data_IF_266817155121
#
_entry.id   IF_266817155121
#
_cell.length_a   1.000
_cell.length_b   1.000
_cell.length_c   1.000
_cell.angle_alpha   90.00
_cell.angle_beta   90.00
_cell.angle_gamma   90.00
#
_symmetry.space_group_name_H-M   'P 1'
#
loop_
_entity.id
_entity.type
_entity.pdbx_description
1 polymer ?
#
# COMPACT_ATOMS: atom_id res chain seq x y z
N UNK A 1 52.99 30.89 46.70
CA UNK A 1 52.89 28.69 46.79
C UNK A 1 52.00 29.33 47.06
N UNK A 2 50.80 28.72 46.20
CA UNK A 2 50.59 28.25 44.68
C UNK A 2 50.03 28.61 43.70
N UNK A 3 50.37 29.00 42.31
CA UNK A 3 49.12 29.85 41.39
C UNK A 3 48.76 28.02 41.18
N UNK A 4 47.17 28.63 40.47
CA UNK A 4 46.89 27.50 39.24
C UNK A 4 46.31 28.60 37.87
N UNK A 5 47.26 28.16 36.97
CA UNK A 5 47.57 28.28 35.49
C UNK A 5 46.37 28.03 34.99
N UNK A 6 45.39 28.70 34.29
CA UNK A 6 44.60 28.80 33.02
C UNK A 6 45.70 27.89 31.89
N UNK A 7 44.98 26.85 31.44
CA UNK A 7 45.20 26.50 30.01
C UNK A 7 44.40 26.13 28.90
N UNK A 8 44.17 26.63 28.05
CA UNK A 8 43.40 26.40 26.86
C UNK A 8 44.30 25.52 26.21
N UNK A 9 43.45 24.26 25.55
CA UNK A 9 44.21 23.43 24.91
C UNK A 9 42.81 22.78 24.11
N UNK A 10 43.02 23.56 22.92
CA UNK A 10 42.07 22.98 21.86
C UNK A 10 42.27 21.83 21.13
N UNK A 11 41.59 20.68 20.38
CA UNK A 11 41.53 19.65 19.75
C UNK A 11 41.76 18.48 20.44
N UNK A 12 40.76 17.39 20.23
CA UNK A 12 40.28 16.80 18.69
C UNK A 12 38.66 16.13 19.04
N UNK A 13 37.69 16.56 18.14
CA UNK A 13 36.81 15.38 18.18
C UNK A 13 37.37 13.59 17.97
N UNK A 14 36.87 13.02 19.18
CA UNK A 14 36.64 11.64 18.81
C UNK A 14 35.44 11.18 18.21
N UNK A 15 35.82 11.10 16.81
CA UNK A 15 34.45 10.32 15.77
C UNK A 15 34.47 9.20 16.42
N UNK A 16 33.43 8.81 17.02
CA UNK A 16 32.91 7.28 17.55
C UNK A 16 31.78 7.33 16.41
N UNK A 17 32.63 6.57 15.67
CA UNK A 17 32.10 5.81 14.62
C UNK A 17 32.00 4.21 14.61
N UNK A 18 31.51 4.14 15.27
CA UNK A 18 31.14 2.37 15.24
C UNK A 18 29.57 2.16 14.91
N UNK A 19 29.18 2.38 13.71
CA UNK A 19 28.12 1.91 12.66
C UNK A 19 28.42 0.52 12.60
N UNK A 20 28.01 -0.44 13.55
CA UNK A 20 28.09 -1.81 13.49
C UNK A 20 27.40 -2.16 12.54
N UNK A 21 28.52 -2.57 11.35
CA UNK A 21 27.49 -3.17 9.80
C UNK A 21 26.43 -4.09 10.31
N UNK A 22 25.24 -3.74 9.70
CA UNK A 22 23.89 -4.69 9.90
C UNK A 22 24.58 -6.06 9.60
N UNK A 23 23.77 -7.05 10.50
CA UNK A 23 24.28 -7.92 10.29
C UNK A 23 23.46 -9.04 9.23
N UNK A 24 24.08 -10.06 8.91
CA UNK A 24 23.40 -10.31 7.15
C UNK A 24 21.98 -10.95 6.74
N UNK A 25 21.68 -11.09 8.59
CA UNK A 25 20.06 -11.32 8.66
C UNK A 25 18.78 -9.74 8.66
N UNK A 26 19.59 -8.79 8.46
CA UNK A 26 18.96 -7.57 8.13
C UNK A 26 18.93 -6.78 6.65
N UNK A 27 19.85 -8.11 6.20
CA UNK A 27 20.15 -7.27 4.86
C UNK A 27 18.59 -7.59 3.76
N UNK A 28 18.05 -8.44 3.99
CA UNK A 28 16.37 -9.14 3.55
C UNK A 28 15.24 -8.08 3.63
N UNK A 29 15.44 -7.37 4.68
CA UNK A 29 14.16 -6.54 4.99
C UNK A 29 13.87 -5.36 3.79
N UNK A 30 12.70 -5.45 3.32
CA UNK A 30 11.81 -4.54 2.94
C UNK A 30 11.84 -3.02 3.75
N UNK A 31 11.93 -2.18 4.17
CA UNK A 31 11.19 -0.70 5.22
C UNK A 31 10.68 0.06 3.71
N UNK A 32 9.43 0.05 4.52
CA UNK A 32 8.41 0.86 3.81
C UNK A 32 8.25 2.33 4.94
N UNK A 33 8.83 3.16 4.82
CA UNK A 33 8.16 4.68 5.64
C UNK A 33 7.16 5.11 4.91
N UNK A 34 6.32 5.54 5.89
CA UNK A 34 4.76 6.37 5.88
C UNK A 34 5.10 7.65 6.94
N UNK A 35 4.30 8.51 6.28
CA UNK A 35 3.84 10.38 6.96
C UNK A 35 2.78 10.45 6.89
N UNK A 36 2.22 11.51 7.40
CA UNK A 36 0.88 12.16 6.71
C UNK A 36 1.36 13.50 6.48
N UNK A 37 0.59 13.47 5.21
CA UNK A 37 0.69 14.41 3.94
C UNK A 37 -0.65 15.49 4.75
N UNK A 38 -1.13 15.11 4.99
CA UNK A 38 -2.36 16.36 5.59
C UNK A 38 -2.73 15.18 7.00
N UNK A 39 -3.23 16.32 8.13
CA UNK A 39 -3.63 16.35 9.50
C UNK A 39 -4.81 15.25 9.65
N UNK A 40 -5.73 14.95 8.28
CA UNK A 40 -6.74 14.55 8.47
C UNK A 40 -6.49 13.15 8.12
N UNK A 41 -5.35 12.69 7.72
CA UNK A 41 -5.05 11.26 7.17
C UNK A 41 -5.01 10.01 8.38
N UNK A 42 -5.57 9.60 7.93
CA UNK A 42 -5.50 7.84 8.75
C UNK A 42 -4.40 7.04 8.96
N UNK A 43 -3.95 7.05 9.92
CA UNK A 43 -2.39 5.67 9.50
C UNK A 43 -2.71 4.60 8.66
N UNK A 44 -1.87 3.83 8.12
CA UNK A 44 -1.48 2.63 7.04
C UNK A 44 -1.75 1.36 8.33
N UNK A 45 -3.23 1.01 8.11
CA UNK A 45 -3.46 -0.07 9.23
C UNK A 45 -3.17 -1.48 8.77
N UNK A 46 -2.92 -2.66 9.10
CA UNK A 46 -2.42 -4.07 9.01
C UNK A 46 -4.57 -4.68 8.80
N UNK A 47 -4.53 -5.02 7.37
CA UNK A 47 -5.64 -5.52 7.42
C UNK A 47 -6.10 -6.91 7.60
N UNK A 48 -7.06 -6.47 8.88
CA UNK A 48 -7.68 -7.66 9.10
C UNK A 48 -8.82 -8.38 8.82
N UNK A 49 -8.17 -9.17 7.80
CA UNK A 49 -9.71 -10.11 7.09
C UNK A 49 -9.93 -11.05 8.18
N UNK A 50 -10.97 -11.40 8.40
CA UNK A 50 -11.70 -12.78 9.69
C UNK A 50 -10.95 -14.01 9.03
N UNK A 51 -9.89 -13.61 9.54
CA UNK A 51 -8.83 -15.25 9.91
C UNK A 51 -9.69 -15.95 10.51
N UNK A 52 -9.79 -16.89 10.61
CA UNK A 52 -10.90 -17.96 11.57
C UNK A 52 -9.18 -18.69 11.75
N UNK A 53 -9.09 -18.30 13.27
CA UNK A 53 -7.42 -19.22 13.46
C UNK A 53 -7.74 -20.41 14.03
N UNK A 54 -8.46 -21.02 13.94
CA UNK A 54 -8.82 -22.51 14.58
C UNK A 54 -9.10 -23.69 13.10
N UNK A 55 -9.44 -22.82 11.99
CA UNK A 55 -9.93 -23.40 11.10
C UNK A 55 -8.34 -24.41 10.36
N UNK A 56 -8.49 -25.31 9.61
CA UNK A 56 -7.72 -26.42 9.50
C UNK A 56 -6.87 -25.83 8.20
N UNK A 57 -5.31 -25.43 8.35
CA UNK A 57 -4.56 -24.85 6.97
C UNK A 57 -5.16 -25.89 5.69
N UNK A 58 -5.74 -25.47 4.64
CA UNK A 58 -5.75 -26.35 3.68
C UNK A 58 -4.27 -26.67 3.17
N UNK A 59 -3.23 -26.25 3.26
CA UNK A 59 -1.97 -26.19 3.03
C UNK A 59 -1.29 -27.42 3.23
N UNK A 60 -1.66 -28.40 4.53
CA UNK A 60 -1.33 -29.08 5.00
C UNK A 60 -2.12 -30.34 5.03
N UNK A 61 -3.11 -30.53 4.29
CA UNK A 61 -3.64 -31.45 3.73
C UNK A 61 -3.48 -32.22 2.60
N UNK A 62 -3.51 -33.74 2.23
CA UNK A 62 -3.07 -33.70 0.65
C UNK A 62 -4.60 -33.89 0.09
N UNK A 63 -4.41 -33.64 -1.18
CA UNK A 63 -4.81 -33.88 -2.29
C UNK A 63 -6.32 -34.39 -1.89
N UNK A 64 -6.79 -35.40 -1.57
CA UNK A 64 -7.51 -36.40 -1.18
C UNK A 64 -8.33 -35.93 -0.11
N UNK A 65 -7.55 -35.60 1.17
CA UNK A 65 -8.17 -34.78 1.91
C UNK A 65 -9.20 -33.34 1.52
N UNK A 66 -8.43 -32.83 0.69
CA UNK A 66 -8.52 -31.40 -0.07
C UNK A 66 -9.97 -31.85 -0.54
N UNK A 67 -9.99 -32.95 -1.32
CA UNK A 67 -11.27 -33.30 -2.06
C UNK A 67 -12.39 -33.65 -1.14
N UNK A 68 -11.99 -34.49 -0.29
CA UNK A 68 -13.22 -35.03 1.08
C UNK A 68 -13.94 -33.85 1.86
N UNK A 69 -13.02 -33.16 2.08
CA UNK A 69 -13.39 -31.76 2.88
C UNK A 69 -14.48 -30.81 1.79
N UNK A 70 -14.11 -30.83 0.40
CA UNK A 70 -14.69 -30.02 -0.45
C UNK A 70 -16.05 -30.84 -0.49
N UNK A 71 -16.44 -32.06 -0.51
CA UNK A 71 -17.17 -32.62 -0.94
C UNK A 71 -18.22 -33.14 0.29
N UNK A 72 -17.55 -32.63 1.86
CA UNK A 72 -18.34 -32.81 3.43
C UNK A 72 -19.17 -31.47 3.16
N UNK A 73 -19.54 -30.57 2.55
CA UNK A 73 -20.16 -29.17 2.67
C UNK A 73 -19.19 -28.07 3.14
N UNK A 74 -17.69 -27.96 3.13
CA UNK A 74 -16.92 -27.13 3.92
C UNK A 74 -17.96 -25.48 3.27
N UNK A 75 -17.65 -24.46 4.29
CA UNK A 75 -18.03 -23.41 3.66
C UNK A 75 -16.57 -22.66 3.51
N UNK A 76 -16.52 -22.32 2.10
CA UNK A 76 -15.56 -21.61 1.82
C UNK A 76 -15.27 -20.38 2.32
N UNK A 77 -14.32 -19.39 2.83
CA UNK A 77 -14.14 -18.24 3.28
C UNK A 77 -12.85 -17.50 2.65
N UNK A 78 -12.96 -16.14 2.60
CA UNK A 78 -11.84 -15.58 2.14
C UNK A 78 -10.84 -15.47 2.67
N UNK A 79 -10.03 -16.20 3.70
CA UNK A 79 -9.03 -16.89 4.40
C UNK A 79 -8.42 -18.08 3.46
N UNK A 80 -9.80 -19.17 3.23
CA UNK A 80 -9.37 -20.21 2.16
C UNK A 80 -8.46 -19.94 1.01
N UNK A 81 -8.46 -18.60 0.26
CA UNK A 81 -7.65 -18.10 -0.71
C UNK A 81 -6.24 -17.81 -0.25
N UNK A 82 -5.10 -18.62 -0.84
CA UNK A 82 -3.79 -17.93 -0.70
C UNK A 82 -3.40 -16.37 -1.30
N UNK A 83 -4.01 -15.84 -2.05
CA UNK A 83 -3.59 -14.79 -2.72
C UNK A 83 -4.27 -13.58 -1.90
N UNK A 84 -5.45 -14.06 -1.70
CA UNK A 84 -6.52 -13.27 -0.40
C UNK A 84 -5.35 -12.96 1.24
N UNK A 85 -5.11 -14.52 1.39
CA UNK A 85 -4.32 -14.17 3.02
C UNK A 85 -2.62 -13.41 2.56
N UNK A 86 -2.46 -13.38 1.45
CA UNK A 86 -1.19 -12.93 1.11
C UNK A 86 -0.94 -11.18 1.52
N UNK A 87 -2.36 -11.02 0.81
CA UNK A 87 -2.80 -9.04 0.69
C UNK A 87 -3.12 -9.04 2.55
N UNK A 88 -3.74 -9.85 3.19
CA UNK A 88 -4.30 -9.39 4.82
C UNK A 88 -3.22 -9.79 5.70
N UNK A 89 -1.76 -10.30 5.28
CA UNK A 89 -0.96 -10.16 6.17
C UNK A 89 0.12 -9.37 5.77
N UNK A 90 0.19 -8.66 4.27
CA UNK A 90 1.82 -7.93 3.73
C UNK A 90 0.97 -6.14 3.05
N UNK A 91 -0.76 -6.37 3.50
CA UNK A 91 -1.01 -5.28 2.67
C UNK A 91 -1.30 -4.28 3.97
N UNK A 92 -1.12 -3.02 3.62
CA UNK A 92 -1.95 -1.99 4.49
C UNK A 92 -3.35 -1.29 3.96
N UNK A 93 -4.31 -1.21 4.95
CA UNK A 93 -5.44 -0.67 4.34
C UNK A 93 -5.00 0.82 4.73
N UNK A 94 -5.87 1.64 3.30
CA UNK A 94 -6.37 3.12 3.43
C UNK A 94 -7.35 3.80 3.85
N UNK A 95 -7.49 4.52 4.65
CA UNK A 95 -8.78 5.40 4.69
C UNK A 95 -9.12 6.43 4.37
N UNK A 96 -10.41 6.83 4.24
CA UNK A 96 -10.55 8.05 3.45
C UNK A 96 -10.31 8.95 4.83
N UNK A 97 -9.68 10.16 4.51
CA UNK A 97 -9.83 10.97 5.46
C UNK A 97 -10.62 12.29 5.87
N UNK A 98 -11.65 12.22 4.56
CA UNK A 98 -12.77 13.35 4.85
C UNK A 98 -14.00 12.90 4.39
N UNK A 99 -15.22 13.30 4.88
CA UNK A 99 -16.48 12.99 4.04
C UNK A 99 -16.62 13.42 2.77
N UNK A 100 -17.07 12.51 1.65
CA UNK A 100 -17.23 12.96 0.33
C UNK A 100 -18.23 12.36 -0.10
N UNK A 101 -19.09 13.06 -1.23
CA UNK A 101 -20.06 12.00 -2.17
C UNK A 101 -19.65 12.68 -3.74
N UNK A 102 -19.42 11.24 -4.37
CA UNK A 102 -19.33 11.22 -5.50
C UNK A 102 -20.56 10.63 -6.48
N UNK A 103 -20.83 11.48 -7.92
CA UNK A 103 -21.58 11.28 -8.55
C UNK A 103 -21.15 10.82 -10.52
N UNK A 104 -21.48 10.06 -11.02
CA UNK A 104 -21.42 10.51 -12.64
C UNK A 104 -22.54 11.17 -12.77
N UNK A 105 -22.46 12.17 -13.68
CA UNK A 105 -23.66 12.90 -14.47
C UNK A 105 -23.65 13.02 -16.26
N UNK A 106 -23.84 13.46 -17.02
CA UNK A 106 -23.66 13.78 -18.44
C UNK A 106 -22.42 14.35 -18.73
N UNK A 107 -22.05 15.06 -18.11
CA UNK A 107 -20.95 15.83 -18.38
C UNK A 107 -19.40 15.46 -17.22
N UNK A 108 -19.76 14.44 -16.74
CA UNK A 108 -18.47 13.70 -16.30
C UNK A 108 -18.75 13.41 -14.29
N UNK A 109 -17.56 13.47 -13.61
CA UNK A 109 -17.70 13.18 -12.46
C UNK A 109 -18.24 14.72 -11.28
N UNK A 110 -19.13 14.70 -10.68
CA UNK A 110 -18.91 15.83 -9.77
C UNK A 110 -18.95 15.06 -8.30
N UNK A 111 -18.36 15.90 -7.12
CA UNK A 111 -17.97 15.62 -6.07
C UNK A 111 -18.07 17.21 -5.16
N UNK A 112 -18.43 16.40 -3.77
CA UNK A 112 -19.18 17.48 -2.82
C UNK A 112 -17.42 17.17 -2.08
N UNK A 113 -16.71 17.42 -1.30
CA UNK A 113 -15.74 17.63 -0.25
C UNK A 113 -15.09 18.77 0.15
N UNK A 114 -14.65 18.63 1.44
CA UNK A 114 -14.49 19.58 2.24
C UNK A 114 -12.90 20.02 1.59
N UNK A 115 -12.77 21.41 1.33
CA UNK A 115 -11.61 21.90 1.02
C UNK A 115 -10.54 21.25 2.42
N UNK A 116 -9.29 21.18 1.67
CA UNK A 116 -7.86 20.67 2.54
C UNK A 116 -7.34 21.98 3.07
N UNK A 117 -7.93 22.30 4.20
CA UNK A 117 -7.09 23.58 4.96
C UNK A 117 -5.70 24.07 4.71
N UNK A 118 -5.09 24.82 4.89
CA UNK A 118 -3.58 25.04 4.78
C UNK A 118 -2.53 24.75 6.28
N UNK A 119 -3.29 24.60 7.04
CA UNK A 119 -2.86 24.39 8.28
C UNK A 119 -3.33 22.66 8.53
N UNK A 120 -4.03 22.22 7.73
CA UNK A 120 -4.53 20.76 7.56
C UNK A 120 -2.97 19.67 7.03
N UNK A 121 -2.43 20.88 5.89
CA UNK A 121 -1.12 20.32 5.07
C UNK A 121 0.52 20.11 5.82
N UNK A 122 0.68 18.75 6.51
CA UNK A 122 2.10 18.82 7.05
C UNK A 122 3.05 19.17 6.40
N UNK A 123 2.55 18.73 5.15
CA UNK A 123 4.19 18.36 3.97
C UNK A 123 4.18 19.84 3.45
N UNK A 124 3.38 20.82 3.43
CA UNK A 124 3.06 22.03 2.83
C UNK A 124 2.09 21.67 1.37
N UNK A 125 2.10 22.66 0.05
CA UNK A 125 1.62 22.40 -0.70
C UNK A 125 2.59 21.87 -1.93
N UNK A 126 3.44 21.16 -1.32
CA UNK A 126 4.10 20.33 -2.57
C UNK A 126 3.55 19.35 -3.58
N UNK A 127 1.90 18.80 -2.99
CA UNK A 127 1.58 17.76 -3.49
C UNK A 127 -0.14 18.13 -4.12
N UNK A 128 0.02 18.55 -5.70
CA UNK A 128 -0.74 18.40 -6.47
C UNK A 128 -2.22 19.10 -6.05
N UNK A 129 -2.99 19.10 -5.22
CA UNK A 129 -4.57 19.57 -4.89
C UNK A 129 -4.67 19.77 -3.55
N UNK A 130 -5.69 21.27 -3.53
CA UNK A 130 -5.83 21.51 -2.32
C UNK A 130 -7.59 20.88 -2.00
N UNK A 131 -7.78 19.93 -2.65
CA UNK A 131 -9.02 19.05 -2.30
C UNK A 131 -8.58 17.58 -1.94
N UNK A 132 -9.61 16.97 -1.19
CA UNK A 132 -9.54 15.25 -1.36
C UNK A 132 -9.97 14.73 -2.16
N UNK A 133 -10.49 15.31 -3.33
CA UNK A 133 -11.20 14.98 -4.16
C UNK A 133 -10.55 15.21 -5.54
N UNK A 134 -9.97 15.12 -6.32
CA UNK A 134 -9.60 15.46 -7.94
C UNK A 134 -10.08 14.44 -9.19
N UNK A 135 -9.72 15.07 -10.51
CA UNK A 135 -9.60 14.26 -11.75
C UNK A 135 -8.18 13.98 -12.11
N UNK A 136 -7.62 12.94 -12.61
CA UNK A 136 -7.28 12.45 -13.26
C UNK A 136 -7.29 12.79 -15.06
N UNK A 137 -6.79 13.76 -15.80
CA UNK A 137 -6.79 14.11 -17.18
C UNK A 137 -7.64 13.50 -17.85
N UNK A 138 -9.08 13.89 -18.02
CA UNK A 138 -10.00 12.79 -19.14
C UNK A 138 -10.33 11.64 -19.05
N UNK A 139 -9.99 10.88 -17.28
CA UNK A 139 -10.25 9.66 -16.69
C UNK A 139 -11.58 8.97 -17.00
N UNK A 140 -12.45 10.20 -16.17
CA UNK A 140 -13.24 9.77 -15.68
C UNK A 140 -14.04 9.01 -14.36
N UNK A 141 -12.87 9.18 -13.57
CA UNK A 141 -12.65 8.30 -12.43
C UNK A 141 -12.11 9.48 -11.36
N UNK A 142 -12.94 9.82 -10.45
CA UNK A 142 -12.51 10.37 -9.25
C UNK A 142 -11.12 10.14 -8.68
N UNK A 143 -10.13 10.61 -8.64
CA UNK A 143 -9.00 10.10 -7.79
C UNK A 143 -9.26 10.88 -6.22
N UNK A 144 -9.38 9.83 -5.15
CA UNK A 144 -9.11 9.99 -3.75
C UNK A 144 -7.94 10.60 -3.29
N UNK A 145 -7.88 11.78 -2.83
CA UNK A 145 -6.90 11.78 -2.24
C UNK A 145 -6.48 11.45 -0.62
N UNK A 146 -5.66 10.39 -0.21
CA UNK A 146 -5.93 9.77 1.08
C UNK A 146 -4.92 10.74 2.25
N UNK A 147 -3.92 11.52 1.78
CA UNK A 147 -3.12 12.15 2.89
C UNK A 147 -2.13 11.38 3.45
N UNK A 148 -1.72 9.81 2.92
CA UNK A 148 -0.62 9.54 3.41
C UNK A 148 0.64 9.57 1.93
N UNK A 149 1.94 9.68 2.91
CA UNK A 149 2.91 9.62 1.56
C UNK A 149 3.89 8.72 2.43
N UNK A 150 4.06 7.34 1.26
CA UNK A 150 4.96 6.25 1.06
C UNK A 150 6.04 6.56 0.56
N UNK A 151 6.99 6.10 1.41
CA UNK A 151 8.42 5.86 0.84
C UNK A 151 9.05 4.54 0.89
N UNK A 152 9.57 3.99 -0.32
CA UNK A 152 9.80 2.58 -0.43
C UNK A 152 11.03 2.35 -1.73
N UNK A 153 12.00 1.47 -1.28
CA UNK A 153 13.01 1.25 -2.22
C UNK A 153 12.61 1.29 -3.70
N UNK A 154 13.67 1.92 -4.40
CA UNK A 154 13.48 1.76 -6.19
C UNK A 154 13.22 0.29 -6.33
N UNK A 155 13.72 -0.72 -5.93
CA UNK A 155 13.63 -2.22 -6.49
C UNK A 155 11.63 -2.39 -6.53
N UNK A 156 10.67 -1.58 -5.38
CA UNK A 156 10.14 -1.83 -5.29
C UNK A 156 8.51 -1.53 -5.74
N UNK A 157 7.67 -1.53 -5.58
CA UNK A 157 6.80 -1.16 -6.50
C UNK A 157 5.49 -1.18 -5.24
N UNK A 158 4.56 0.03 -5.47
CA UNK A 158 3.46 -0.21 -4.86
C UNK A 158 2.32 -0.75 -5.26
N UNK A 159 1.38 -1.85 -4.82
CA UNK A 159 0.32 -2.80 -5.98
C UNK A 159 -1.01 -1.67 -5.02
N UNK A 160 -1.70 -1.27 -5.39
CA UNK A 160 -2.62 -0.42 -5.11
C UNK A 160 -3.96 -1.23 -5.45
N UNK A 161 -4.68 -1.71 -4.24
CA UNK A 161 -5.63 -2.87 -4.74
C UNK A 161 -6.98 -2.58 -3.93
N UNK A 162 -8.30 -2.98 -4.41
CA UNK A 162 -9.17 -3.02 -3.94
C UNK A 162 -9.61 -4.04 -2.48
N UNK A 163 -10.29 -3.77 -1.85
CA UNK A 163 -10.34 -4.32 -1.05
C UNK A 163 -10.83 -6.00 -1.27
N UNK A 164 -9.95 -6.95 -1.05
CA UNK A 164 -10.35 -8.34 -1.86
C UNK A 164 -11.86 -8.79 -0.84
N UNK A 165 -12.62 -9.59 -1.71
CA UNK A 165 -13.74 -9.79 -1.01
C UNK A 165 -14.17 -8.84 -0.28
N UNK A 166 -14.51 -7.60 -0.98
CA UNK A 166 -15.27 -6.63 -0.22
C UNK A 166 -16.77 -6.69 -0.33
N UNK A 167 -17.24 -7.97 -0.98
CA UNK A 167 -18.96 -7.76 -1.14
C UNK A 167 -19.28 -8.68 0.13
N UNK A 168 -18.26 -8.94 0.95
CA UNK A 168 -18.54 -10.01 1.97
C UNK A 168 -18.57 -9.31 3.44
N UNK A 169 -17.56 -8.28 3.50
CA UNK A 169 -17.49 -7.16 4.18
C UNK A 169 -18.03 -5.90 4.42
N UNK A 170 -17.86 -5.83 2.94
CA UNK A 170 -18.74 -4.17 2.76
C UNK A 170 -19.88 -4.17 1.63
N UNK A 171 -20.82 -5.01 1.49
CA UNK A 171 -21.76 -4.93 0.41
C UNK A 171 -22.21 -3.81 0.07
N UNK A 172 -22.56 -3.28 1.50
CA UNK A 172 -23.25 -1.77 0.62
C UNK A 172 -22.24 -0.46 -0.23
N UNK A 173 -20.64 -1.43 -0.46
CA UNK A 173 -19.69 -0.30 -0.82
C UNK A 173 -20.33 0.08 -2.44
N UNK A 174 -20.30 1.25 -3.37
CA UNK A 174 -20.78 1.68 -4.21
C UNK A 174 -19.73 2.17 -5.30
N UNK A 175 -18.35 1.53 -5.29
CA UNK A 175 -17.41 1.76 -6.45
C UNK A 175 -16.20 0.54 -5.75
N UNK A 176 -15.50 0.33 -7.05
CA UNK A 176 -14.33 -0.36 -6.72
C UNK A 176 -13.00 0.53 -7.19
N UNK A 177 -11.58 0.32 -6.61
CA UNK A 177 -10.52 0.73 -6.70
C UNK A 177 -10.22 0.10 -8.26
N UNK A 178 -10.03 1.52 -9.40
CA UNK A 178 -8.97 1.05 -10.54
C UNK A 178 -7.71 0.81 -9.63
N UNK A 179 -7.39 -0.74 -9.80
CA UNK A 179 -5.89 -1.04 -9.59
C UNK A 179 -4.50 -1.25 -10.05
N UNK A 180 -3.44 -0.98 -9.75
CA UNK A 180 -2.22 -1.20 -10.29
C UNK A 180 -1.14 -0.95 -9.56
N UNK A 181 0.29 -0.90 -10.16
CA UNK A 181 1.60 -0.88 -9.15
C UNK A 181 1.80 0.98 -9.87
N UNK A 182 2.27 1.17 -8.59
CA UNK A 182 2.90 2.37 -8.55
C UNK A 182 4.07 1.84 -8.88
N UNK A 183 4.58 2.31 -9.91
CA UNK A 183 6.38 2.24 -10.20
C UNK A 183 7.31 3.61 -10.40
N UNK A 184 8.63 3.56 -10.52
CA UNK A 184 9.26 4.40 -10.66
C UNK A 184 8.71 5.53 -11.78
N UNK A 185 8.05 5.29 -12.59
CA UNK A 185 8.45 6.00 -13.85
C UNK A 185 7.04 7.57 -13.96
N UNK A 186 6.21 7.91 -12.76
CA UNK A 186 5.66 8.64 -13.23
C UNK A 186 5.95 9.67 -11.28
N UNK A 187 7.14 10.29 -11.91
CA UNK A 187 7.65 11.17 -10.47
C UNK A 187 7.21 12.79 -10.43
N UNK A 188 6.17 12.97 -10.10
CA UNK A 188 5.60 14.21 -9.45
C UNK A 188 5.50 14.47 -8.16
N UNK A 189 6.10 13.82 -7.46
CA UNK A 189 6.29 13.25 -5.60
C UNK A 189 7.55 13.19 -5.41
N UNK A 190 8.60 13.70 -5.47
CA UNK A 190 9.70 13.96 -4.73
C UNK A 190 9.96 13.44 -3.37
N UNK A 191 11.20 12.70 -3.57
CA UNK A 191 11.36 12.37 -1.79
C UNK A 191 12.23 13.38 -1.78
N UNK A 192 11.83 13.70 -0.27
CA UNK A 192 13.03 15.37 0.63
C UNK A 192 13.91 14.70 1.16
N UNK A 193 13.99 13.46 1.29
CA UNK A 193 14.72 12.65 2.07
C UNK A 193 15.99 12.82 1.90
N UNK A 194 17.35 13.42 2.01
CA UNK A 194 18.42 13.32 1.53
C UNK A 194 18.98 11.73 2.41
N UNK A 195 18.46 11.56 3.49
CA UNK A 195 19.26 10.17 4.06
C UNK A 195 18.50 8.79 3.47
N UNK A 196 17.73 9.22 2.70
CA UNK A 196 16.94 8.13 2.15
C UNK A 196 17.09 8.10 0.62
N UNK A 197 18.46 7.98 -0.02
CA UNK A 197 19.26 8.10 -1.52
C UNK A 197 18.57 7.28 -2.66
N UNK A 198 18.08 5.84 -2.35
CA UNK A 198 17.38 5.37 -2.88
C UNK A 198 15.96 4.88 -2.76
N UNK A 199 15.08 5.71 -2.32
CA UNK A 199 13.69 5.74 -1.99
C UNK A 199 13.50 6.06 -2.98
N UNK A 200 12.07 5.60 -3.28
CA UNK A 200 11.13 6.80 -3.70
C UNK A 200 9.99 7.01 -2.94
N UNK A 201 9.22 8.23 -3.37
CA UNK A 201 8.11 8.75 -2.82
C UNK A 201 6.86 9.05 -3.71
N UNK A 202 5.28 8.77 -3.00
CA UNK A 202 4.50 8.44 -2.87
C UNK A 202 3.24 8.46 -2.23
N UNK A 203 2.24 9.53 -2.75
CA UNK A 203 1.01 10.26 -2.33
C UNK A 203 -0.12 8.90 -2.18
N UNK A 204 -0.01 8.49 -1.32
CA UNK A 204 -1.59 7.15 -1.79
C UNK A 204 -2.66 8.13 -2.22
N UNK A 205 -2.97 7.77 -3.40
CA UNK A 205 -4.48 7.98 -4.18
C UNK A 205 -5.25 7.47 -4.81
N UNK A 206 -6.32 6.78 -4.40
CA UNK A 206 -6.93 5.43 -4.98
C UNK A 206 -8.25 6.69 -6.11
N UNK A 207 -7.54 5.99 -7.41
CA UNK A 207 -8.79 6.03 -8.46
C UNK A 207 -10.02 4.99 -8.05
N UNK A 208 -11.21 5.61 -8.16
CA UNK A 208 -12.71 4.92 -7.61
C UNK A 208 -13.49 4.67 -9.22
N UNK A 209 -13.94 3.51 -9.37
CA UNK A 209 -14.85 3.40 -10.24
C UNK A 209 -15.99 3.24 -9.53
N UNK A 210 -16.69 4.27 -9.65
CA UNK A 210 -18.52 4.49 -8.93
C UNK A 210 -19.36 3.64 -10.04
N UNK A 211 -19.96 2.90 -8.91
CA UNK A 211 -21.44 1.96 -9.56
C UNK A 211 -22.49 2.62 -9.30
N UNK A 212 -22.76 3.55 -8.48
CA UNK A 212 -23.94 4.47 -8.52
C UNK A 212 -23.33 5.51 -7.65
N UNK A 213 -24.22 6.86 -7.60
CA UNK A 213 -24.20 7.82 -6.25
C UNK A 213 -23.21 7.27 -5.20
N UNK A 214 -22.32 7.82 -4.83
CA UNK A 214 -21.60 7.05 -3.52
C UNK A 214 -21.52 8.57 -2.72
N UNK A 215 -21.71 7.70 -1.44
CA UNK A 215 -21.08 8.65 0.05
C UNK A 215 -20.02 7.81 0.42
N UNK A 216 -18.85 8.46 0.52
CA UNK A 216 -17.63 7.74 1.26
C UNK A 216 -17.61 8.75 2.30
N UNK A 217 -17.32 8.28 3.83
CA UNK A 217 -17.18 8.69 5.17
C UNK A 217 -16.23 9.12 5.59
N UNK A 218 -15.22 9.82 6.80
CA UNK A 218 -14.37 9.70 7.08
C UNK A 218 -14.15 8.46 8.09
N UNK A 219 -12.41 7.87 7.67
CA UNK A 219 -12.62 6.41 8.28
C UNK A 219 -13.19 5.33 7.47
N UNK A 220 -13.88 5.72 6.43
CA UNK A 220 -13.56 4.45 5.78
C UNK A 220 -12.70 3.80 4.74
N UNK A 221 -13.24 2.37 4.80
CA UNK A 221 -11.79 1.84 4.00
C UNK A 221 -11.31 2.08 2.12
N UNK A 222 -10.99 2.07 1.55
CA UNK A 222 -10.95 2.64 0.65
C UNK A 222 -10.30 2.08 -0.50
N UNK A 223 -9.27 1.31 0.29
CA UNK A 223 -7.97 0.22 -0.58
C UNK A 223 -7.11 -0.06 0.25
N UNK A 224 -6.04 -1.15 -0.59
CA UNK A 224 -5.37 -1.91 0.33
C UNK A 224 -3.94 -1.12 -0.54
N UNK A 225 -2.56 -1.07 -0.10
CA UNK A 225 -1.30 -1.10 -0.58
C UNK A 225 -0.43 -2.15 0.05
N UNK A 226 0.12 -2.91 -1.14
CA UNK A 226 0.67 -4.27 -1.12
C UNK A 226 2.08 -3.67 -1.49
N UNK A 227 3.37 -4.31 -1.27
CA UNK A 227 4.89 -3.68 -1.68
C UNK A 227 4.49 -5.19 -2.55
N UNK A 228 5.22 -4.89 -3.79
CA UNK A 228 5.76 -6.07 -4.32
C UNK A 228 7.09 -5.63 -5.49
N UNK A 229 7.76 -6.62 -5.63
CA UNK A 229 9.08 -6.76 -6.00
C UNK A 229 9.04 -6.45 -7.21
N UNK A 230 9.31 -5.83 -8.40
CA UNK A 230 9.76 -5.22 -9.37
C UNK A 230 10.83 -6.27 -10.02
N UNK A 231 9.79 -6.99 -11.02
CA UNK A 231 11.24 -7.90 -11.59
C UNK A 231 11.82 -7.03 -12.92
N UNK A 232 13.06 -7.49 -12.81
CA UNK A 232 14.24 -6.88 -13.94
C UNK A 232 13.53 -7.45 -15.46
N UNK A 233 13.50 -8.20 -15.40
CA UNK A 233 13.32 -8.98 -16.75
C UNK A 233 12.34 -10.29 -16.61
N UNK A 234 11.96 -9.98 -17.51
CA UNK A 234 10.63 -12.02 -18.36
C UNK A 234 10.89 -12.19 -19.36
N UNK A 235 10.73 -13.58 -19.29
CA UNK A 235 10.12 -14.44 -20.74
C UNK A 235 9.17 -15.14 -20.45
N UNK A 236 8.32 -15.36 -21.23
CA UNK A 236 7.12 -16.43 -21.10
C UNK A 236 7.56 -17.11 -22.16
N UNK A 237 7.86 -18.72 -21.62
CA UNK A 237 8.19 -19.96 -22.57
C UNK A 237 7.03 -20.73 -21.83
N UNK A 238 6.43 -21.31 -23.37
CA UNK A 238 5.55 -22.64 -23.20
C UNK A 238 6.57 -23.69 -22.66
N UNK A 239 5.74 -24.57 -21.74
CA UNK A 239 6.31 -25.55 -21.33
C UNK A 239 6.11 -26.77 -22.41
N UNK A 240 7.27 -27.08 -22.84
CA UNK A 240 7.47 -29.02 -23.84
C UNK A 240 7.32 -29.75 -23.34
N UNK A 241 6.56 -30.39 -23.49
CA UNK A 241 6.49 -31.58 -22.96
C UNK A 241 7.04 -32.91 -23.97
N UNK A 242 7.67 -33.64 -23.11
CA UNK A 242 8.77 -34.76 -24.06
C UNK A 242 7.51 -35.68 -24.57
N UNK A 243 7.58 -36.14 -25.94
CA UNK A 243 6.68 -36.68 -26.32
C UNK A 243 6.73 -38.35 -25.63
N UNK A 244 5.31 -39.01 -25.23
CA UNK A 244 4.66 -39.60 -24.63
C UNK A 244 6.10 -41.10 -24.81
N UNK A 245 6.72 -40.99 -23.89
CA UNK A 245 7.56 -42.69 -24.77
C UNK A 245 6.56 -43.52 -25.02
N UNK A 246 6.96 -44.32 -26.72
CA UNK A 246 5.88 -44.98 -27.05
C UNK A 246 5.74 -46.17 -26.02
N UNK A 247 4.22 -46.37 -25.68
CA UNK A 247 4.31 -47.98 -25.77
C UNK A 247 4.24 -48.33 -26.99
N UNK A 248 5.80 -49.50 -26.77
CA UNK A 248 5.99 -50.93 -27.85
C UNK A 248 5.25 -51.89 -26.55
#
# INVERSE_FOLDING_TARGET
MRDYPIRLLSRVMEEDTSAAAPSVEEADKIVIYWEREYSTAFPPERLKLDFHPHRPMLSNMSLDEQRALAASGYKVLPDDCGPVRTVGNYGWLIRCPADVKLRRTAEGVRWQSPQILPEERLLGYKTFSGMYVDLILNSGYPKLCCGVRLYYPKHVGLMMKDMPNHFYHYPERTFTVWEGIKTQEYKRTPNQYAWLPDYEAFTANFLLQLHKPTTIKRGDPIGIILPVLLPKQFVLEEIQHPPASGSE
#
